data_IF_853152424131
#
_entry.id   IF_853152424131
#
_cell.length_a   1.000
_cell.length_b   1.000
_cell.length_c   1.000
_cell.angle_alpha   90.00
_cell.angle_beta   90.00
_cell.angle_gamma   90.00
#
_symmetry.space_group_name_H-M   'P 1'
#
loop_
_entity.id
_entity.type
_entity.pdbx_description
1 polymer ?
#
# COMPACT_ATOMS: atom_id res chain seq x y z
N UNK A 1 -1.10 20.06 35.33
CA UNK A 1 -0.27 18.75 34.86
C UNK A 1 -0.91 17.51 35.69
N UNK A 2 -1.20 16.70 34.92
CA UNK A 2 -1.53 15.71 35.05
C UNK A 2 -0.18 14.50 35.71
N UNK A 3 -0.82 13.70 36.57
CA UNK A 3 -0.03 12.84 37.43
C UNK A 3 0.59 11.75 36.25
N UNK A 4 2.14 11.57 36.52
CA UNK A 4 2.60 10.49 35.18
C UNK A 4 1.80 9.02 34.93
N UNK A 5 1.24 8.92 36.61
CA UNK A 5 0.64 7.55 36.82
C UNK A 5 -0.39 7.63 35.86
N UNK A 6 -1.57 8.24 36.18
CA UNK A 6 -2.75 8.65 35.24
C UNK A 6 -2.25 8.24 33.64
N UNK A 7 -1.13 9.02 33.29
CA UNK A 7 -0.98 9.41 31.45
C UNK A 7 -0.19 8.05 31.30
N UNK A 8 0.08 7.42 32.33
CA UNK A 8 0.71 5.66 31.87
C UNK A 8 -0.90 4.61 31.82
N UNK A 9 -1.80 5.07 32.23
CA UNK A 9 -2.36 3.84 32.45
C UNK A 9 -3.55 3.92 31.48
N UNK A 10 -3.72 5.60 30.98
CA UNK A 10 -4.63 5.89 29.69
C UNK A 10 -3.93 5.38 28.18
N UNK A 11 -2.23 5.58 28.18
CA UNK A 11 -1.47 5.43 26.94
C UNK A 11 -2.10 3.60 27.18
N UNK A 12 -1.47 2.68 28.12
CA UNK A 12 -2.07 1.31 28.41
C UNK A 12 -3.47 0.80 27.84
N UNK A 13 -4.13 1.53 28.29
CA UNK A 13 -5.57 1.00 27.94
C UNK A 13 -6.07 2.04 26.04
N UNK A 14 -5.31 2.38 25.71
CA UNK A 14 -5.57 3.10 24.51
C UNK A 14 -4.91 2.07 23.63
N UNK A 15 -3.61 2.03 23.57
CA UNK A 15 -2.72 0.21 23.32
C UNK A 15 -3.80 -0.95 23.39
N UNK A 16 -4.44 -1.01 24.48
CA UNK A 16 -5.52 -2.31 24.53
C UNK A 16 -6.36 -2.45 23.72
N UNK A 17 -7.21 -0.91 23.29
CA UNK A 17 -8.04 -0.85 22.69
C UNK A 17 -8.25 -0.87 21.50
N UNK A 18 -6.93 -0.06 21.05
CA UNK A 18 -6.23 -0.42 19.60
C UNK A 18 -5.05 -0.88 19.23
N UNK A 19 -4.94 -2.12 19.47
CA UNK A 19 -3.14 -2.65 19.06
C UNK A 19 -2.67 -2.15 17.75
N UNK A 20 -3.19 -1.64 16.50
CA UNK A 20 -3.16 -1.34 15.39
C UNK A 20 -3.15 0.30 15.33
N UNK A 21 -3.22 1.25 16.29
CA UNK A 21 -3.13 2.61 16.00
C UNK A 21 -1.33 2.80 16.15
N UNK A 22 -0.43 2.59 16.69
CA UNK A 22 0.78 2.18 16.53
C UNK A 22 1.29 1.69 16.11
N UNK A 23 1.63 0.86 14.96
CA UNK A 23 2.28 0.07 14.47
C UNK A 23 3.82 0.67 14.22
N UNK A 24 4.86 0.04 15.21
CA UNK A 24 6.21 -0.09 15.07
C UNK A 24 7.24 -0.93 14.37
N UNK A 25 7.85 -0.67 13.34
CA UNK A 25 8.40 -1.64 12.42
C UNK A 25 9.79 -1.50 13.42
N UNK A 26 10.60 -2.79 13.82
CA UNK A 26 11.86 -2.94 14.52
C UNK A 26 12.69 -2.86 13.07
N UNK A 27 13.56 -1.86 12.97
CA UNK A 27 14.89 -1.66 12.17
C UNK A 27 16.17 -2.07 11.91
N UNK A 28 16.96 -2.18 11.60
CA UNK A 28 18.18 -2.60 11.74
C UNK A 28 19.09 -1.95 10.40
N UNK A 29 19.83 -1.30 10.73
CA UNK A 29 21.31 -0.71 9.58
C UNK A 29 21.63 -1.58 9.50
N UNK A 30 21.96 -1.98 8.07
CA UNK A 30 22.83 -3.13 7.13
C UNK A 30 24.32 -2.70 7.54
N UNK A 31 24.10 -1.72 7.77
CA UNK A 31 25.83 -0.92 7.28
C UNK A 31 26.97 -1.22 8.99
N UNK A 32 26.30 -0.70 9.46
CA UNK A 32 26.31 -0.68 11.05
C UNK A 32 25.83 -1.34 12.28
N UNK A 33 24.74 -2.23 12.06
CA UNK A 33 24.08 -2.88 13.05
C UNK A 33 22.62 -2.37 13.88
N UNK A 34 23.05 -0.52 13.79
CA UNK A 34 21.80 -0.02 14.66
C UNK A 34 21.12 -0.28 14.86
N UNK A 35 19.64 -0.49 15.62
CA UNK A 35 18.34 -0.93 15.64
C UNK A 35 17.54 0.58 16.21
N UNK A 36 16.66 0.49 15.91
CA UNK A 36 15.28 1.35 16.12
C UNK A 36 14.18 1.38 15.85
N UNK A 37 13.22 1.82 16.30
CA UNK A 37 11.74 1.56 15.91
C UNK A 37 11.15 2.37 15.38
N UNK A 38 10.59 2.52 14.26
CA UNK A 38 9.80 3.56 13.05
C UNK A 38 8.09 3.39 13.17
N UNK A 39 7.30 4.42 13.22
CA UNK A 39 6.33 4.60 13.19
C UNK A 39 5.58 4.09 11.25
N UNK A 40 4.80 3.14 11.41
CA UNK A 40 4.88 2.90 9.92
C UNK A 40 3.45 3.84 10.29
N UNK A 41 3.14 4.34 9.15
CA UNK A 41 2.21 5.33 8.85
C UNK A 41 1.24 4.51 7.31
N UNK A 42 0.34 3.84 8.01
CA UNK A 42 -0.38 3.14 7.17
C UNK A 42 -1.23 4.29 6.24
N UNK A 43 -1.63 5.18 6.61
CA UNK A 43 -2.43 6.31 5.93
C UNK A 43 -1.79 6.43 4.51
N UNK A 44 -0.24 7.34 4.94
CA UNK A 44 0.45 7.17 3.97
C UNK A 44 1.36 6.25 2.67
N UNK A 45 1.02 5.31 3.24
CA UNK A 45 1.77 4.07 2.73
C UNK A 45 0.45 3.27 1.65
N UNK A 46 -0.82 3.08 2.56
CA UNK A 46 -1.70 2.71 1.45
C UNK A 46 -2.61 3.42 0.53
N UNK A 47 -2.31 5.24 0.42
CA UNK A 47 -2.54 6.23 -0.60
C UNK A 47 -1.43 6.48 -1.54
N UNK A 48 -0.22 5.99 -1.25
CA UNK A 48 0.84 5.29 -2.28
C UNK A 48 0.69 4.54 -3.59
N UNK A 49 0.00 3.14 -2.59
CA UNK A 49 0.55 1.82 -3.17
C UNK A 49 -1.08 1.82 -4.14
N UNK A 50 -2.46 2.82 -3.50
CA UNK A 50 -3.66 2.46 -4.65
C UNK A 50 -3.36 3.85 -5.73
N UNK A 51 -2.69 5.22 -5.26
CA UNK A 51 -2.15 5.80 -6.51
C UNK A 51 -1.38 4.81 -7.89
N UNK A 52 -0.58 3.86 -6.94
CA UNK A 52 0.67 3.52 -7.83
C UNK A 52 -0.15 2.30 -8.71
N UNK A 53 -1.23 1.59 -8.32
CA UNK A 53 -2.30 0.84 -8.55
C UNK A 53 -2.83 1.49 -9.63
N UNK A 54 -3.51 2.67 -9.34
CA UNK A 54 -4.42 3.53 -10.56
C UNK A 54 -3.83 3.80 -12.08
N UNK A 55 -2.67 4.03 -11.62
CA UNK A 55 -1.70 4.41 -12.76
C UNK A 55 -1.36 3.70 -13.41
N UNK A 56 -1.01 2.33 -13.05
CA UNK A 56 -0.62 1.35 -13.64
C UNK A 56 -2.41 0.32 -14.13
N UNK A 57 -2.87 0.34 -13.97
CA UNK A 57 -4.33 0.42 -14.43
C UNK A 57 -4.87 0.83 -15.45
N UNK A 58 -4.18 2.04 -15.84
CA UNK A 58 -4.93 3.11 -16.74
C UNK A 58 -3.71 2.60 -17.92
N UNK A 59 -2.72 2.74 -17.43
CA UNK A 59 -1.60 2.53 -18.54
C UNK A 59 -2.02 0.85 -19.28
N UNK A 60 -2.45 -0.45 -18.20
CA UNK A 60 -3.20 -1.38 -19.33
C UNK A 60 -3.92 -1.21 -19.89
N UNK A 61 -5.68 -0.37 -19.49
CA UNK A 61 -6.24 0.09 -20.32
C UNK A 61 -5.98 0.70 -21.72
N UNK A 62 -5.22 1.69 -21.40
CA UNK A 62 -4.68 2.64 -22.97
C UNK A 62 -4.08 1.62 -23.68
N UNK A 63 -3.11 0.79 -23.42
CA UNK A 63 -2.43 -0.21 -24.35
C UNK A 63 -3.55 -1.20 -25.14
N UNK A 64 -4.29 -1.80 -24.57
CA UNK A 64 -5.02 -2.60 -24.30
C UNK A 64 -6.11 -1.81 -25.80
N UNK A 65 -6.89 -0.96 -25.33
CA UNK A 65 -7.59 -0.29 -25.98
C UNK A 65 -6.82 0.08 -27.20
N UNK A 66 -5.64 0.92 -27.00
CA UNK A 66 -5.00 1.28 -28.33
C UNK A 66 -4.56 -0.07 -29.49
N UNK A 67 -4.08 -1.16 -28.96
CA UNK A 67 -3.81 -2.22 -29.90
C UNK A 67 -5.03 -2.88 -30.53
N UNK A 68 -6.37 -3.60 -29.36
CA UNK A 68 -7.25 -4.20 -29.91
C UNK A 68 -8.16 -3.30 -30.21
N UNK A 69 -8.77 -2.34 -30.05
CA UNK A 69 -9.79 -1.36 -29.98
C UNK A 69 -11.22 -1.85 -29.06
N UNK A 70 -10.17 -2.40 -28.08
CA UNK A 70 -11.80 -2.80 -26.96
C UNK A 70 -12.15 -1.79 -26.19
N UNK A 71 -12.88 -1.70 -25.90
CA UNK A 71 -13.82 -0.65 -24.72
C UNK A 71 -13.36 -0.87 -23.44
N UNK A 72 -12.85 0.02 -22.75
CA UNK A 72 -12.46 0.41 -21.67
C UNK A 72 -13.84 -0.70 -20.45
N UNK A 73 -14.59 -0.51 -20.81
CA UNK A 73 -15.43 -1.39 -19.78
C UNK A 73 -14.70 -2.58 -19.74
N UNK A 74 -14.83 -3.55 -21.22
CA UNK A 74 -14.39 -4.46 -21.33
C UNK A 74 -13.31 -5.03 -20.96
N UNK A 75 -12.22 -4.32 -21.00
CA UNK A 75 -10.86 -4.36 -20.33
C UNK A 75 -10.77 -4.50 -19.22
N UNK A 76 -11.58 -3.57 -18.22
CA UNK A 76 -12.00 -3.75 -16.68
C UNK A 76 -12.91 -4.59 -16.56
N UNK A 77 -13.65 -5.47 -16.76
CA UNK A 77 -14.28 -6.38 -16.59
C UNK A 77 -12.99 -7.74 -16.76
N UNK A 78 -12.37 -7.62 -17.28
CA UNK A 78 -11.00 -9.00 -17.54
C UNK A 78 -11.09 -9.24 -16.23
N UNK A 79 -9.93 -10.27 -15.85
CA UNK A 79 -9.03 -10.71 -14.65
C UNK A 79 -7.86 -9.92 -14.90
N UNK A 80 -6.63 -9.24 -13.99
CA UNK A 80 -5.60 -8.98 -14.02
C UNK A 80 -4.81 -9.78 -15.16
N UNK A 81 -4.43 -10.90 -14.54
CA UNK A 81 -3.87 -12.19 -14.93
C UNK A 81 -4.20 -12.14 -16.92
N UNK A 82 -5.25 -12.13 -17.12
CA UNK A 82 -6.07 -11.89 -18.43
C UNK A 82 -5.16 -10.62 -19.25
N UNK A 83 -5.32 -9.62 -18.68
CA UNK A 83 -4.66 -8.55 -19.17
C UNK A 83 -3.33 -8.29 -19.22
N UNK A 84 -2.67 -9.02 -18.40
CA UNK A 84 -0.99 -9.15 -18.32
C UNK A 84 -0.94 -10.11 -20.06
N UNK A 85 -1.07 -11.22 -19.89
CA UNK A 85 -0.76 -12.25 -21.07
C UNK A 85 -1.37 -11.42 -22.61
N UNK A 86 -2.13 -10.68 -22.45
CA UNK A 86 -2.66 -9.80 -23.88
C UNK A 86 -1.38 -8.65 -23.86
N UNK A 87 -1.22 -7.61 -22.85
CA UNK A 87 -0.08 -7.20 -22.71
C UNK A 87 1.31 -7.48 -23.41
N UNK A 88 1.21 -9.09 -22.62
CA UNK A 88 2.94 -9.51 -23.31
C UNK A 88 2.48 -10.07 -24.84
N UNK A 89 1.40 -9.98 -25.14
CA UNK A 89 1.63 -10.35 -26.93
C UNK A 89 1.42 -8.98 -27.70
N UNK A 90 1.48 -7.97 -27.13
CA UNK A 90 1.58 -6.81 -28.06
C UNK A 90 2.78 -6.47 -27.95
N UNK A 91 3.54 -6.90 -26.38
CA UNK A 91 5.23 -6.77 -26.64
C UNK A 91 6.30 -7.51 -27.34
N UNK A 92 5.56 -8.53 -28.08
CA UNK A 92 6.29 -9.40 -28.90
C UNK A 92 6.12 -8.87 -30.74
#
# INVERSE_FOLDING_TARGET
MLPESLVKAILESMALADPQADVQLALKCPACAHHWQATFDIVSFFWSEIHGWAGRVLREVHTLASAYGWREADILAMSSQRRRLYLEMIAE
#
